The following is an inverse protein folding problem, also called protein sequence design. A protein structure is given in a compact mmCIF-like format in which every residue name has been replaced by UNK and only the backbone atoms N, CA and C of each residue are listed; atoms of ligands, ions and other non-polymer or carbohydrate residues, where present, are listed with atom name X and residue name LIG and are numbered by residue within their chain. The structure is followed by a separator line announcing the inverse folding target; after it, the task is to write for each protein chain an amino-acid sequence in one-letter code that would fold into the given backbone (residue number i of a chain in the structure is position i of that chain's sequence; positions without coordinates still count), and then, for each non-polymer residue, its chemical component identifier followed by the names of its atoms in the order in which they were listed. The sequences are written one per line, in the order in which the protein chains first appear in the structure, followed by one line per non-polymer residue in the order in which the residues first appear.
data_IF_519904597663
#
_entry.id   IF_519904597663
#
_cell.length_a   1.000
_cell.length_b   1.000
_cell.length_c   1.000
_cell.angle_alpha   90.00
_cell.angle_beta   90.00
_cell.angle_gamma   90.00
#
_symmetry.space_group_name_H-M   'P 1'
#
loop_
_entity.id
_entity.type
_entity.pdbx_description
1 polymer ?
#
# COMPACT_ATOMS: atom_id res chain seq x y z
N UNK A 1 2.01 -4.57 -18.98
CA UNK A 1 3.79 -4.88 -17.87
C UNK A 1 3.36 -4.34 -17.03
N UNK A 2 3.63 -6.17 -15.45
CA UNK A 2 2.96 -5.84 -14.29
C UNK A 2 4.28 -5.66 -13.78
N UNK A 3 4.46 -4.61 -13.17
CA UNK A 3 5.40 -3.86 -12.18
C UNK A 3 4.74 -4.41 -11.01
N UNK A 4 5.66 -5.94 -10.85
CA UNK A 4 5.85 -6.50 -9.12
C UNK A 4 6.66 -5.74 -8.52
N UNK A 5 6.13 -4.64 -7.84
CA UNK A 5 6.30 -3.81 -6.57
C UNK A 5 6.68 -5.05 -5.56
N UNK A 6 7.52 -5.73 -5.44
CA UNK A 6 8.24 -6.08 -4.06
C UNK A 6 7.51 -5.37 -2.67
N UNK A 7 6.91 -5.19 -2.04
CA UNK A 7 6.46 -4.57 -0.80
C UNK A 7 7.44 -4.01 -0.35
N UNK A 8 7.52 -2.51 0.26
CA UNK A 8 8.72 -2.26 0.62
C UNK A 8 8.60 -2.52 1.89
N UNK A 9 10.40 -2.58 2.54
CA UNK A 9 10.83 -3.35 3.42
C UNK A 9 10.62 -2.79 4.66
N UNK A 10 9.20 -1.84 4.98
CA UNK A 10 8.72 -0.96 6.27
C UNK A 10 7.44 -2.15 6.49
N UNK A 11 6.58 -1.95 5.33
CA UNK A 11 5.54 -2.85 5.29
C UNK A 11 5.45 -4.24 6.00
N UNK A 12 6.69 -5.16 5.05
CA UNK A 12 6.91 -6.36 5.14
C UNK A 12 7.37 -6.46 6.90
N UNK A 13 7.67 -5.69 7.28
CA UNK A 13 8.62 -6.01 8.59
C UNK A 13 7.34 -5.38 10.03
N UNK A 14 6.34 -4.66 9.22
CA UNK A 14 4.99 -4.27 10.13
C UNK A 14 4.64 -5.37 10.12
N UNK A 15 4.12 -6.28 8.87
CA UNK A 15 3.83 -7.42 8.90
C UNK A 15 4.39 -8.82 9.88
N UNK A 16 5.47 -8.70 9.60
CA UNK A 16 6.13 -10.01 10.76
C UNK A 16 5.92 -9.49 11.72
N UNK A 17 5.87 -8.62 12.33
CA UNK A 17 5.89 -8.21 14.11
C UNK A 17 3.74 -8.97 14.29
N UNK A 18 3.24 -9.00 13.34
CA UNK A 18 1.73 -9.86 13.86
C UNK A 18 2.34 -11.16 13.97
N UNK A 19 1.59 -11.96 14.68
CA UNK A 19 1.51 -12.74 15.05
C UNK A 19 0.88 -13.79 13.67
N UNK A 20 1.17 -14.55 13.59
CA UNK A 20 0.69 -15.88 11.83
C UNK A 20 -0.34 -15.60 11.28
N UNK A 21 -1.68 -15.92 11.88
CA UNK A 21 -2.61 -15.27 11.31
C UNK A 21 -3.59 -14.45 11.30
N UNK A 22 -3.13 -13.26 12.33
CA UNK A 22 -3.48 -11.99 12.14
C UNK A 22 -2.79 -11.41 10.63
N UNK A 23 -1.54 -11.86 10.23
CA UNK A 23 -0.45 -11.34 9.25
C UNK A 23 -1.44 -11.11 7.94
N UNK A 24 -1.51 -12.64 7.68
CA UNK A 24 -2.71 -12.38 6.36
C UNK A 24 -4.26 -11.58 5.99
N UNK A 25 -4.58 -11.65 7.52
CA UNK A 25 -5.90 -10.31 7.59
C UNK A 25 -5.30 -8.71 7.50
N UNK A 26 -4.12 -8.78 8.14
CA UNK A 26 -3.67 -7.10 7.83
C UNK A 26 -3.36 -6.94 6.05
N UNK A 27 -2.54 -8.15 6.10
CA UNK A 27 -2.18 -7.72 4.36
C UNK A 27 -2.84 -8.08 3.68
N UNK A 28 -4.64 -8.58 3.34
CA UNK A 28 -5.65 -8.71 2.57
C UNK A 28 -6.32 -6.82 2.78
N UNK A 29 -6.62 -6.48 3.96
CA UNK A 29 -6.81 -5.46 4.32
C UNK A 29 -5.91 -4.18 3.41
N UNK A 30 -4.72 -4.67 3.33
CA UNK A 30 -3.96 -3.38 2.80
C UNK A 30 -3.77 -3.51 1.14
N UNK A 31 -3.92 -5.02 0.80
CA UNK A 31 -4.27 -5.70 -0.43
C UNK A 31 -5.56 -4.80 -1.16
N UNK A 32 -6.90 -5.07 -0.78
CA UNK A 32 -7.82 -4.14 -1.04
C UNK A 32 -7.86 -2.42 -0.80
N UNK A 33 -7.69 -2.13 -0.03
CA UNK A 33 -7.26 -0.36 0.14
C UNK A 33 -6.23 -0.47 -1.02
N UNK A 34 -5.01 -0.65 -1.27
CA UNK A 34 -4.49 -0.59 -2.64
C UNK A 34 -4.96 -0.68 -4.15
N UNK A 35 -5.91 -1.68 -3.76
CA UNK A 35 -7.02 -2.22 -5.15
C UNK A 35 -7.57 -0.91 -5.19
N UNK A 36 -8.22 -0.81 -3.96
CA UNK A 36 -9.49 0.47 -4.50
C UNK A 36 -9.05 1.56 -4.49
N UNK A 37 -7.73 2.16 -4.11
CA UNK A 37 -6.99 3.19 -4.59
C UNK A 37 -6.51 3.41 -5.88
N UNK A 38 -5.83 2.52 -6.19
CA UNK A 38 -5.50 1.89 -7.94
C UNK A 38 -6.91 2.34 -8.57
N UNK A 39 -7.93 1.68 -8.13
CA UNK A 39 -8.88 1.70 -9.41
C UNK A 39 -9.89 3.48 -9.26
N UNK A 40 -9.62 3.98 -8.27
CA UNK A 40 -10.66 5.33 -7.79
C UNK A 40 -9.66 6.35 -8.55
N UNK A 41 -8.05 6.23 -8.34
CA UNK A 41 -6.91 7.53 -8.04
C UNK A 41 -6.05 7.20 -9.15
N UNK A 42 -6.60 5.84 -10.17
CA UNK A 42 -5.42 6.41 -11.34
C UNK A 42 -5.41 7.06 -12.53
N UNK A 43 -4.10 7.90 -12.90
CA UNK A 43 -3.84 9.13 -13.27
C UNK A 43 -4.11 10.13 -12.90
N UNK A 44 -4.76 9.80 -11.85
CA UNK A 44 -4.67 11.35 -10.65
C UNK A 44 -2.84 11.71 -10.40
N UNK A 45 -2.66 13.13 -9.71
CA UNK A 45 -1.56 13.46 -9.30
C UNK A 45 -1.10 13.07 -8.15
N UNK A 46 0.39 12.62 -7.67
CA UNK A 46 0.78 12.13 -6.82
C UNK A 46 0.47 12.99 -5.54
N UNK A 47 0.17 14.37 -5.85
CA UNK A 47 -0.20 15.14 -4.52
C UNK A 47 -1.39 14.46 -4.31
N UNK A 48 -2.44 14.55 -4.94
CA UNK A 48 -3.82 14.31 -4.56
C UNK A 48 -3.58 12.43 -4.39
N UNK A 49 -2.91 11.58 -4.62
CA UNK A 49 -3.32 10.46 -3.47
C UNK A 49 -2.11 10.35 -2.38
N UNK A 50 -1.23 11.05 -2.36
CA UNK A 50 -0.47 11.18 -0.91
C UNK A 50 -1.11 11.45 0.54
N UNK A 51 -2.41 12.50 0.54
CA UNK A 51 -3.01 12.78 1.99
C UNK A 51 -3.66 11.55 2.33
N UNK A 52 -5.03 10.88 1.30
CA UNK A 52 -5.91 10.01 0.64
C UNK A 52 -5.00 8.56 1.22
N UNK A 53 -3.92 8.31 0.67
CA UNK A 53 -3.36 6.90 1.40
C UNK A 53 -3.27 7.21 2.49
N UNK A 54 -2.12 8.02 2.77
CA UNK A 54 -2.09 8.28 4.63
C UNK A 54 -2.80 7.90 5.30
N UNK A 55 -4.39 8.79 4.98
CA UNK A 55 -5.51 8.39 6.03
C UNK A 55 -5.91 7.06 5.63
N UNK A 56 -5.92 6.76 4.74
CA UNK A 56 -6.24 5.09 4.48
C UNK A 56 -5.66 3.68 5.52
N UNK A 57 -4.12 4.72 5.42
CA UNK A 57 -2.68 3.10 5.63
C UNK A 57 -2.90 3.26 7.13
N UNK A 58 -3.08 5.04 8.06
CA UNK A 58 -3.51 4.98 9.40
C UNK A 58 -4.33 3.92 9.74
N UNK A 59 -5.64 3.99 9.33
CA UNK A 59 -6.68 3.62 9.65
C UNK A 59 -6.69 1.87 9.79
N UNK A 60 -5.68 1.16 9.01
CA UNK A 60 -5.02 -0.18 9.18
C UNK A 60 -4.48 -0.41 10.03
N UNK A 61 -3.69 0.68 10.43
CA UNK A 61 -2.75 0.90 11.84
C UNK A 61 -1.28 0.62 11.35
N UNK A 62 -1.05 0.91 10.81
CA UNK A 62 0.63 0.97 9.86
C UNK A 62 0.99 2.29 10.14
N UNK A 63 2.51 2.31 10.11
CA UNK A 63 3.07 3.13 9.69
C UNK A 63 3.60 3.72 8.47
N UNK A 64 3.64 4.74 7.39
CA UNK A 64 4.20 4.95 6.56
C UNK A 64 5.35 5.72 6.20
N UNK A 65 6.22 5.80 5.74
CA UNK A 65 6.82 7.08 5.55
C UNK A 65 6.80 8.01 4.78
N UNK A 66 7.17 9.04 4.70
CA UNK A 66 7.01 10.42 3.32
C UNK A 66 7.50 9.61 2.00
N UNK A 67 8.45 9.25 2.22
CA UNK A 67 9.08 8.20 0.88
C UNK A 67 8.48 7.18 -0.27
N UNK A 68 8.13 6.00 1.05
CA UNK A 68 7.26 4.89 0.79
C UNK A 68 5.50 5.45 0.25
N UNK A 69 4.93 6.66 1.12
CA UNK A 69 3.76 7.55 0.52
C UNK A 69 4.14 7.77 -0.55
N UNK A 70 5.39 8.43 -1.19
CA UNK A 70 5.69 9.37 -2.36
C UNK A 70 5.47 7.92 -3.39
N UNK A 71 6.17 7.24 -3.15
CA UNK A 71 6.61 5.70 -4.28
C UNK A 71 4.90 4.92 -4.00
N UNK A 72 4.05 4.44 -2.69
CA UNK A 72 3.22 3.94 -3.51
C UNK A 72 1.65 4.84 -4.68
N UNK A 73 2.01 6.21 -3.86
CA UNK A 73 1.01 7.45 -4.65
C UNK A 73 1.54 7.61 -6.43
N UNK A 74 2.82 7.16 -6.51
CA UNK A 74 3.36 6.88 -7.81
C UNK A 74 2.83 6.11 -8.58
N UNK A 75 2.90 4.74 -8.09
CA UNK A 75 1.98 3.13 -8.42
C UNK A 75 0.94 3.55 -8.99
N UNK A 76 -0.18 3.88 -7.55
CA UNK A 76 -1.20 4.24 -7.96
C UNK A 76 -1.56 5.49 -9.24
N UNK A 77 -0.92 6.64 -8.95
CA UNK A 77 -0.86 7.38 -10.57
C UNK A 77 -0.63 6.91 -11.39
N UNK A 78 0.40 6.05 -11.68
CA UNK A 78 1.03 4.86 -12.94
C UNK A 78 -0.61 4.03 -13.29
N UNK A 79 -1.23 3.89 -12.28
CA UNK A 79 -2.22 2.50 -12.94
C UNK A 79 -1.36 1.32 -12.57
N UNK A 80 -0.41 0.97 -11.65
CA UNK A 80 0.37 0.09 -11.72
C UNK A 80 -0.10 -0.49 -10.87
N UNK A 81 -0.21 -2.27 -10.46
CA UNK A 81 -1.15 -2.92 -9.81
C UNK A 81 0.01 -3.54 -8.47
N UNK A 82 -0.25 -2.67 -7.27
CA UNK A 82 0.51 -3.35 -6.06
C UNK A 82 -0.11 -4.50 -5.80
N UNK A 83 0.96 -5.26 -4.91
CA UNK A 83 0.46 -6.44 -4.47
C UNK A 83 1.17 -6.79 -3.33
N UNK A 84 0.62 -6.99 -1.97
CA UNK A 84 0.85 -7.68 -0.84
C UNK A 84 1.07 -8.94 -1.14
N UNK A 85 2.48 -9.12 -0.52
CA UNK A 85 2.84 -10.89 -0.21
C UNK A 85 3.32 -10.84 0.91
N UNK A 86 2.67 -11.83 1.91
CA UNK A 86 3.29 -12.31 3.28
C UNK A 86 3.96 -13.41 2.60
N UNK A 87 5.58 -13.68 2.75
CA UNK A 87 6.44 -14.51 2.32
C UNK A 87 6.26 -16.03 3.48
#
# INVERSE_FOLDING_TARGET
MNARVKISSNLERELQRVVQPQVQAIADQYQQMLDRLGRQYAGQSVETIKPVLQAEWSRIGGNITDPELSTYAQHISDGVPIKVRTR
#
